data_IF_518052554702
#
_entry.id   IF_518052554702
#
_cell.length_a   1.000
_cell.length_b   1.000
_cell.length_c   1.000
_cell.angle_alpha   90.00
_cell.angle_beta   90.00
_cell.angle_gamma   90.00
#
_symmetry.space_group_name_H-M   'P 1'
#
loop_
_entity.id
_entity.type
_entity.pdbx_description
1 polymer ?
#
# COMPACT_ATOMS: atom_id res chain seq x y z
N UNK A 1 24.73 -25.47 20.39
CA UNK A 1 23.44 -24.95 20.90
C UNK A 1 22.68 -26.32 21.00
N UNK A 2 22.51 -26.67 22.75
CA UNK A 2 21.76 -27.50 23.19
C UNK A 2 20.38 -27.78 21.93
N UNK A 3 19.76 -26.84 21.29
CA UNK A 3 18.30 -27.37 21.02
C UNK A 3 18.37 -28.11 19.37
N UNK A 4 19.80 -27.63 18.89
CA UNK A 4 19.97 -28.32 17.80
C UNK A 4 20.09 -29.99 17.85
N UNK A 5 20.34 -30.41 18.95
CA UNK A 5 20.34 -31.85 19.50
C UNK A 5 19.17 -32.54 20.08
N UNK A 6 18.29 -31.87 20.00
CA UNK A 6 16.86 -32.61 19.94
C UNK A 6 16.28 -33.03 19.02
N UNK A 7 15.24 -34.31 19.22
CA UNK A 7 14.90 -34.61 18.10
C UNK A 7 13.81 -33.36 17.40
N UNK A 8 13.62 -33.56 15.66
CA UNK A 8 13.01 -32.79 15.10
C UNK A 8 11.56 -32.03 15.62
N UNK A 9 10.82 -32.89 16.13
CA UNK A 9 9.28 -32.66 16.80
C UNK A 9 9.79 -31.99 18.16
N UNK A 10 10.42 -32.09 18.57
CA UNK A 10 10.73 -31.13 19.89
C UNK A 10 11.13 -29.86 19.52
N UNK A 11 12.03 -29.97 18.29
CA UNK A 11 13.12 -28.77 18.20
C UNK A 11 11.57 -27.84 17.36
N UNK A 12 10.78 -28.28 16.54
CA UNK A 12 9.27 -27.69 16.25
C UNK A 12 8.84 -27.14 17.15
N UNK A 13 8.47 -28.10 18.03
CA UNK A 13 7.10 -27.02 19.21
C UNK A 13 8.43 -26.60 19.40
N UNK A 14 9.51 -26.48 20.00
CA UNK A 14 10.09 -25.00 21.09
C UNK A 14 10.00 -24.05 20.53
N UNK A 15 10.37 -24.19 18.80
CA UNK A 15 10.23 -22.91 17.79
C UNK A 15 8.81 -22.37 17.79
N UNK A 16 7.80 -23.29 17.57
CA UNK A 16 6.62 -22.66 17.94
C UNK A 16 5.98 -21.83 18.40
N UNK A 17 6.74 -21.91 19.84
CA UNK A 17 5.97 -20.88 20.99
C UNK A 17 6.94 -19.66 21.25
N UNK A 18 8.08 -19.82 20.31
CA UNK A 18 8.75 -18.24 20.23
C UNK A 18 8.24 -17.55 19.50
N UNK A 19 7.96 -16.57 20.10
CA UNK A 19 7.69 -14.93 18.82
C UNK A 19 8.27 -14.98 17.78
N UNK A 20 7.81 -14.09 16.50
CA UNK A 20 8.44 -13.73 15.45
C UNK A 20 9.81 -13.07 15.67
N UNK A 21 9.90 -12.39 16.21
CA UNK A 21 11.01 -11.38 16.72
C UNK A 21 12.44 -12.20 17.10
N UNK A 22 11.97 -12.99 17.64
CA UNK A 22 13.01 -13.84 18.45
C UNK A 22 13.05 -15.22 17.89
N UNK A 23 12.30 -15.50 17.38
CA UNK A 23 12.89 -16.55 15.27
C UNK A 23 13.70 -15.86 14.47
N UNK A 24 13.64 -14.63 14.70
CA UNK A 24 14.06 -13.99 13.40
C UNK A 24 16.11 -13.90 13.62
N UNK A 25 16.19 -13.02 15.43
CA UNK A 25 17.04 -12.99 16.04
C UNK A 25 17.72 -14.38 15.84
N UNK A 26 17.03 -15.57 16.23
CA UNK A 26 17.60 -17.03 16.15
C UNK A 26 18.21 -17.34 15.28
N UNK A 27 17.65 -16.82 13.75
CA UNK A 27 17.70 -16.95 12.37
C UNK A 27 19.27 -16.55 12.80
N UNK A 28 19.90 -15.84 13.07
CA UNK A 28 21.30 -15.16 12.79
C UNK A 28 22.27 -15.71 13.74
N UNK A 29 22.25 -16.74 14.30
CA UNK A 29 22.92 -17.91 15.11
C UNK A 29 23.63 -18.38 14.42
N UNK A 30 23.26 -19.19 13.59
CA UNK A 30 23.77 -20.08 12.79
C UNK A 30 23.05 -20.35 11.36
N UNK A 31 23.94 -20.85 10.24
CA UNK A 31 23.08 -21.21 8.99
C UNK A 31 22.48 -22.43 9.11
N UNK A 32 22.54 -23.66 10.28
CA UNK A 32 21.94 -24.44 10.64
C UNK A 32 20.73 -24.34 11.04
N UNK A 33 20.78 -23.12 11.82
CA UNK A 33 19.38 -22.93 12.54
C UNK A 33 18.26 -22.28 12.27
N UNK A 34 18.72 -21.23 11.26
CA UNK A 34 18.14 -20.72 9.53
C UNK A 34 17.20 -21.58 9.03
N UNK A 35 17.85 -22.96 8.70
CA UNK A 35 17.78 -23.58 7.78
C UNK A 35 16.38 -24.20 8.80
N UNK A 36 16.63 -24.66 10.13
CA UNK A 36 15.60 -25.39 11.23
C UNK A 36 14.06 -24.22 11.03
N UNK A 37 14.51 -23.47 11.22
CA UNK A 37 13.40 -22.34 11.64
C UNK A 37 12.09 -22.27 9.91
N UNK A 38 13.76 -22.04 9.13
CA UNK A 38 12.76 -22.21 7.91
C UNK A 38 11.57 -23.70 7.84
N UNK A 39 12.03 -24.85 8.12
CA UNK A 39 11.58 -25.81 7.62
C UNK A 39 10.42 -26.37 8.94
N UNK A 40 10.66 -25.79 9.84
CA UNK A 40 9.92 -26.09 10.92
C UNK A 40 8.40 -24.93 11.20
N UNK A 41 8.61 -23.67 10.74
CA UNK A 41 7.64 -22.64 10.94
C UNK A 41 7.41 -21.89 9.50
N UNK A 42 7.25 -23.20 8.51
CA UNK A 42 6.53 -22.65 6.85
C UNK A 42 5.41 -22.23 7.14
N UNK A 43 4.07 -23.33 7.64
CA UNK A 43 3.22 -22.92 7.59
C UNK A 43 2.79 -21.27 8.36
N UNK A 44 3.44 -20.98 9.49
CA UNK A 44 3.48 -19.70 10.27
C UNK A 44 3.90 -18.56 9.54
N UNK A 45 5.08 -18.73 8.95
CA UNK A 45 5.58 -17.81 7.58
C UNK A 45 4.37 -17.53 6.63
N UNK A 46 4.01 -18.42 6.24
CA UNK A 46 2.88 -18.52 4.93
C UNK A 46 1.55 -17.29 5.46
N UNK A 47 1.65 -18.01 6.81
CA UNK A 47 0.49 -16.43 7.34
C UNK A 47 1.02 -14.87 7.76
N UNK A 48 2.45 -14.70 7.18
CA UNK A 48 2.44 -13.31 6.70
C UNK A 48 2.44 -12.64 5.23
N UNK A 49 1.60 -11.81 5.54
CA UNK A 49 1.24 -10.95 4.53
C UNK A 49 2.23 -10.37 4.09
N UNK A 50 2.64 -9.40 4.64
CA UNK A 50 4.36 -8.66 3.76
C UNK A 50 5.10 -8.03 5.08
N UNK A 51 6.44 -7.78 4.67
CA UNK A 51 7.22 -7.05 5.66
C UNK A 51 7.56 -5.94 4.70
N UNK A 52 7.46 -4.72 6.43
CA UNK A 52 6.76 -3.64 6.22
C UNK A 52 8.40 -2.66 6.87
N UNK A 53 9.35 -1.52 5.85
CA UNK A 53 10.18 -0.71 6.18
C UNK A 53 9.42 0.54 6.29
N UNK A 54 9.28 0.49 8.07
CA UNK A 54 8.22 2.15 7.90
C UNK A 54 9.68 3.08 8.62
N UNK A 55 9.38 4.16 7.72
CA UNK A 55 10.03 5.54 8.21
C UNK A 55 8.63 6.53 8.68
N UNK A 56 9.53 7.29 9.80
CA UNK A 56 8.63 8.23 10.37
C UNK A 56 9.43 9.52 9.72
N UNK A 57 9.37 10.87 10.05
CA UNK A 57 9.92 12.08 9.89
C UNK A 57 11.49 12.16 9.51
N UNK A 58 12.37 11.61 8.98
CA UNK A 58 13.62 11.54 8.56
C UNK A 58 14.21 10.65 9.45
N UNK A 59 13.52 9.60 10.28
CA UNK A 59 14.11 8.35 11.27
C UNK A 59 14.25 7.34 10.41
N UNK A 60 15.05 6.17 10.38
CA UNK A 60 15.38 5.00 9.78
C UNK A 60 14.39 4.07 10.34
N UNK A 61 14.30 3.12 9.56
CA UNK A 61 13.28 2.49 9.34
C UNK A 61 13.40 1.28 10.51
N UNK A 62 11.59 1.39 10.91
CA UNK A 62 11.46 -0.11 11.74
C UNK A 62 10.75 -0.68 10.89
N UNK A 63 11.35 -2.30 10.82
CA UNK A 63 11.29 -3.51 9.99
C UNK A 63 10.00 -4.06 11.04
N UNK A 64 8.86 -4.27 10.21
CA UNK A 64 7.77 -5.07 11.21
C UNK A 64 7.03 -6.25 9.71
N UNK A 65 6.72 -7.13 10.21
CA UNK A 65 5.53 -8.39 9.68
C UNK A 65 4.45 -7.86 9.84
N UNK A 66 3.51 -7.45 8.81
CA UNK A 66 1.74 -7.28 8.60
C UNK A 66 1.55 -9.09 8.88
N UNK A 67 0.68 -9.53 9.36
CA UNK A 67 -0.32 -10.63 9.17
C UNK A 67 -1.21 -10.73 8.18
N UNK A 68 -1.58 -11.95 7.77
CA UNK A 68 -3.15 -12.34 7.14
C UNK A 68 -4.21 -11.58 8.11
N UNK A 69 -4.21 -12.20 9.71
CA UNK A 69 -5.28 -11.40 10.22
C UNK A 69 -4.69 -10.18 10.86
N UNK A 70 -3.76 -9.28 10.61
CA UNK A 70 -4.11 -7.70 9.99
C UNK A 70 -2.83 -7.17 11.55
N UNK A 71 -2.48 -8.28 12.59
CA UNK A 71 -1.59 -8.28 13.70
C UNK A 71 -0.05 -7.52 12.95
N UNK A 72 0.58 -6.62 13.80
CA UNK A 72 1.91 -6.71 13.62
C UNK A 72 2.69 -6.70 14.42
N UNK A 73 3.89 -7.38 13.95
CA UNK A 73 5.09 -7.62 14.66
C UNK A 73 6.29 -7.29 14.18
N UNK A 74 7.03 -6.44 15.36
CA UNK A 74 7.97 -5.61 14.76
C UNK A 74 9.30 -6.56 14.82
N UNK A 75 10.14 -6.54 14.17
CA UNK A 75 11.36 -7.35 14.18
C UNK A 75 12.98 -6.95 14.83
N UNK A 76 13.12 -5.34 13.93
CA UNK A 76 14.66 -5.23 13.55
C UNK A 76 14.50 -3.46 13.59
N UNK A 77 14.92 -2.56 13.88
CA UNK A 77 14.91 -1.15 13.87
C UNK A 77 16.14 -0.58 13.35
N UNK A 78 15.98 0.03 12.51
CA UNK A 78 17.87 0.44 11.96
C UNK A 78 17.75 1.66 12.72
N UNK A 79 19.37 2.29 13.08
CA UNK A 79 19.18 3.73 13.34
C UNK A 79 20.87 4.31 13.22
N UNK A 80 21.00 5.63 13.43
CA UNK A 80 22.63 5.83 13.55
C UNK A 80 23.19 5.71 14.57
N UNK A 81 23.93 5.13 14.46
CA UNK A 81 25.07 4.53 15.83
C UNK A 81 25.18 5.89 17.00
N UNK A 82 24.85 6.54 17.71
CA UNK A 82 24.96 7.17 19.03
C UNK A 82 26.54 7.01 19.58
N UNK A 83 27.15 8.17 19.83
CA UNK A 83 28.13 8.42 20.29
C UNK A 83 27.93 7.73 22.48
N UNK A 84 26.79 7.68 22.73
CA UNK A 84 26.79 7.36 24.09
C UNK A 84 26.96 6.06 24.25
N UNK A 85 28.18 6.08 25.55
CA UNK A 85 28.26 5.01 26.39
C UNK A 85 26.70 4.49 26.45
N UNK A 86 26.26 2.90 26.33
CA UNK A 86 25.14 2.23 26.20
C UNK A 86 25.23 1.17 26.48
N UNK A 87 24.61 0.36 26.09
CA UNK A 87 24.55 -1.66 26.21
C UNK A 87 25.48 -2.22 25.18
N UNK A 88 26.14 -3.72 26.34
CA UNK A 88 26.74 -4.17 25.06
C UNK A 88 26.41 -4.37 23.56
N UNK A 89 27.50 -4.02 22.72
CA UNK A 89 27.22 -4.43 21.24
C UNK A 89 27.30 -5.46 21.01
N UNK A 90 27.11 -5.66 20.14
CA UNK A 90 27.14 -7.34 19.30
C UNK A 90 27.55 -7.18 18.11
N UNK A 91 28.35 -7.53 17.05
CA UNK A 91 28.54 -7.86 15.51
C UNK A 91 28.02 -8.80 15.13
N UNK A 92 26.99 -8.42 13.96
CA UNK A 92 26.43 -10.08 13.52
C UNK A 92 27.05 -9.73 11.59
N UNK A 93 27.81 -10.60 11.19
CA UNK A 93 27.78 -10.94 9.53
C UNK A 93 26.62 -10.78 8.93
N UNK A 94 25.97 -9.89 8.17
CA UNK A 94 24.35 -9.61 7.62
C UNK A 94 24.79 -10.04 6.12
N UNK A 95 24.19 -11.07 5.61
CA UNK A 95 24.88 -11.12 3.74
C UNK A 95 25.41 -10.39 3.43
N UNK A 96 27.01 -10.65 4.14
CA UNK A 96 28.50 -10.06 3.95
C UNK A 96 28.91 -9.29 4.53
N UNK A 97 28.09 -7.99 4.92
CA UNK A 97 28.16 -6.58 5.91
C UNK A 97 27.79 -7.15 7.55
N UNK A 98 29.38 -6.97 8.37
CA UNK A 98 29.37 -6.29 9.58
C UNK A 98 28.75 -5.38 10.59
N UNK A 99 27.36 -5.86 10.93
CA UNK A 99 26.44 -4.77 11.24
C UNK A 99 26.57 -4.71 12.83
N UNK A 100 26.59 -3.89 13.79
CA UNK A 100 26.06 -3.81 15.41
C UNK A 100 25.07 -3.70 15.48
N UNK A 101 25.02 -4.60 16.67
CA UNK A 101 23.54 -4.93 17.21
C UNK A 101 23.41 -4.16 18.42
N UNK A 102 22.49 -3.49 19.17
CA UNK A 102 21.96 -2.96 20.42
C UNK A 102 20.44 -3.23 21.27
N UNK A 103 20.37 -3.66 22.16
CA UNK A 103 19.00 -3.91 22.61
C UNK A 103 18.36 -2.74 23.62
N UNK A 104 17.82 -1.88 23.61
CA UNK A 104 17.43 -0.93 24.20
C UNK A 104 16.45 -1.33 24.96
N UNK A 105 17.12 -1.71 26.21
CA UNK A 105 16.18 -1.78 27.49
C UNK A 105 14.98 -0.39 28.09
N UNK A 106 15.46 0.65 28.29
CA UNK A 106 14.84 2.03 28.59
C UNK A 106 14.33 2.88 27.67
N UNK A 107 14.08 4.04 28.23
CA UNK A 107 12.31 4.57 28.38
C UNK A 107 12.97 5.95 27.10
N UNK A 108 13.69 6.17 26.74
CA UNK A 108 14.57 7.42 26.52
C UNK A 108 14.75 7.68 24.69
N UNK A 109 14.13 6.32 24.10
CA UNK A 109 13.79 6.54 22.65
C UNK A 109 12.85 6.29 22.22
N UNK A 110 12.74 6.21 20.86
CA UNK A 110 11.44 5.66 20.17
C UNK A 110 11.33 4.02 19.77
N UNK A 111 12.64 3.46 20.48
CA UNK A 111 13.15 2.08 19.79
C UNK A 111 12.67 0.95 21.16
N UNK A 112 12.27 1.72 22.14
CA UNK A 112 11.62 1.01 23.22
C UNK A 112 11.36 -0.31 23.19
N UNK A 113 11.93 -0.97 23.38
CA UNK A 113 12.18 -3.06 23.21
C UNK A 113 12.40 -3.79 22.34
N UNK A 114 12.84 -2.82 21.08
CA UNK A 114 13.79 -2.95 20.03
C UNK A 114 14.90 -3.63 19.79
N UNK A 115 14.96 -4.77 19.21
CA UNK A 115 16.38 -4.93 19.00
C UNK A 115 17.11 -3.84 17.32
N UNK A 116 17.95 -3.45 17.58
CA UNK A 116 18.36 -2.43 17.14
C UNK A 116 19.89 -2.62 15.97
N UNK A 117 19.46 -2.24 14.63
CA UNK A 117 20.82 -2.60 13.61
C UNK A 117 21.43 -0.99 13.91
N UNK A 118 22.74 -0.70 14.30
CA UNK A 118 23.39 0.40 14.10
C UNK A 118 24.31 0.82 13.12
N UNK A 119 24.29 1.92 12.88
CA UNK A 119 25.21 1.96 11.34
C UNK A 119 26.08 3.17 11.48
N UNK A 120 27.39 3.38 10.93
CA UNK A 120 28.01 5.23 10.90
C UNK A 120 27.14 5.74 9.75
N UNK A 121 26.85 7.12 10.09
CA UNK A 121 25.65 7.78 8.68
C UNK A 121 26.20 7.47 7.60
N UNK A 122 27.55 7.29 7.24
CA UNK A 122 27.70 7.00 5.65
C UNK A 122 27.65 5.52 4.85
N UNK A 123 26.77 4.57 5.94
CA UNK A 123 26.86 3.15 5.30
C UNK A 123 25.38 2.61 5.83
N UNK A 124 24.67 3.70 5.78
CA UNK A 124 23.22 3.78 5.93
C UNK A 124 22.56 2.89 5.01
N UNK A 125 22.75 2.82 3.50
CA UNK A 125 22.19 1.94 2.24
C UNK A 125 22.54 0.78 2.55
N UNK A 126 23.96 1.05 2.55
CA UNK A 126 24.78 -1.03 2.63
C UNK A 126 24.17 -1.36 3.76
N UNK A 127 23.87 -0.81 4.75
CA UNK A 127 22.86 -2.14 6.47
C UNK A 127 21.47 -1.98 6.01
N UNK A 128 21.12 -0.86 5.26
CA UNK A 128 19.49 -1.37 4.51
C UNK A 128 19.37 -2.42 3.90
N UNK A 129 20.19 -2.61 2.59
CA UNK A 129 20.27 -3.34 1.28
C UNK A 129 20.69 -5.03 2.34
N UNK A 130 21.71 -4.56 2.98
CA UNK A 130 22.55 -6.18 3.76
C UNK A 130 21.23 -6.95 4.68
N UNK A 131 20.62 -6.15 5.22
CA UNK A 131 19.40 -6.82 5.88
C UNK A 131 18.08 -6.84 4.92
N UNK A 132 18.13 -6.15 4.30
CA UNK A 132 17.05 -6.72 3.07
C UNK A 132 17.17 -8.17 2.15
N UNK A 133 18.37 -7.95 1.99
CA UNK A 133 19.16 -9.18 1.24
C UNK A 133 18.74 -10.47 1.92
N UNK A 134 19.36 -10.22 3.84
CA UNK A 134 18.85 -11.36 4.74
C UNK A 134 17.24 -11.64 4.46
N UNK A 135 16.57 -10.96 4.68
CA UNK A 135 15.02 -10.56 4.65
C UNK A 135 14.16 -11.59 3.80
N UNK A 136 15.04 -11.29 2.43
CA UNK A 136 14.32 -11.97 0.98
C UNK A 136 14.69 -13.41 1.26
N UNK A 137 16.10 -13.84 1.75
CA UNK A 137 16.48 -15.02 1.95
C UNK A 137 16.03 -15.88 3.20
N UNK A 138 15.65 -14.88 4.11
CA UNK A 138 14.82 -15.78 5.49
C UNK A 138 13.62 -15.83 5.07
N UNK A 139 12.72 -14.83 4.34
CA UNK A 139 11.21 -14.78 4.10
C UNK A 139 10.77 -15.55 2.89
N UNK A 140 11.79 -15.15 1.82
CA UNK A 140 11.39 -15.36 0.46
C UNK A 140 10.69 -14.75 -0.48
N UNK A 141 10.96 -14.68 -1.70
CA UNK A 141 10.19 -13.85 -2.37
C UNK A 141 8.35 -13.85 -3.07
N UNK A 142 7.69 -14.82 -1.98
CA UNK A 142 6.07 -14.71 -1.98
C UNK A 142 5.98 -13.70 -1.24
N UNK A 143 6.52 -13.18 -0.46
CA UNK A 143 6.33 -12.57 0.47
C UNK A 143 6.06 -10.68 0.07
N UNK A 144 4.77 -10.27 -0.03
CA UNK A 144 4.99 -8.62 -0.13
C UNK A 144 6.31 -7.82 0.61
N UNK A 145 7.10 -6.85 0.05
CA UNK A 145 7.60 -5.86 0.51
C UNK A 145 7.62 -4.49 0.50
N UNK A 146 7.31 -3.39 1.30
CA UNK A 146 6.65 -2.13 1.20
C UNK A 146 7.56 -1.57 1.90
N UNK A 147 7.82 -0.26 1.81
CA UNK A 147 8.85 0.90 1.70
C UNK A 147 7.48 1.33 2.00
N UNK A 148 7.34 2.11 3.40
CA UNK A 148 6.22 3.11 3.86
C UNK A 148 6.73 4.46 4.62
N UNK A 149 6.47 5.39 4.30
CA UNK A 149 7.05 6.55 4.48
C UNK A 149 5.88 7.65 4.59
N UNK A 150 6.23 8.36 5.58
CA UNK A 150 5.25 9.94 5.99
C UNK A 150 5.63 10.91 5.20
N UNK A 151 6.92 11.03 4.53
CA UNK A 151 7.91 11.90 4.10
C UNK A 151 7.93 12.00 3.14
N UNK A 152 8.25 12.83 1.91
CA UNK A 152 8.53 13.06 1.41
C UNK A 152 10.07 13.94 0.58
N UNK A 153 10.87 14.11 1.32
CA UNK A 153 11.97 14.46 2.01
C UNK A 153 13.15 13.70 2.25
N UNK A 154 12.65 12.43 2.15
CA UNK A 154 13.39 10.91 2.61
C UNK A 154 13.82 10.26 1.17
N UNK A 155 15.30 9.78 1.06
CA UNK A 155 15.42 9.12 -0.09
C UNK A 155 15.23 7.54 0.33
N UNK A 156 14.32 6.82 -0.63
CA UNK A 156 14.36 5.94 -0.40
C UNK A 156 15.38 4.52 -1.19
N UNK A 157 15.56 3.98 -0.65
CA UNK A 157 16.93 2.93 -0.83
C UNK A 157 16.26 1.91 -2.06
N UNK A 158 17.18 1.71 -2.99
CA UNK A 158 16.55 0.64 -4.17
C UNK A 158 16.99 -0.25 -3.85
N UNK A 159 15.60 -1.21 -3.38
CA UNK A 159 15.60 -2.66 -3.03
C UNK A 159 14.81 -3.45 -4.21
N UNK A 160 15.60 -4.77 -4.22
CA UNK A 160 14.85 -5.61 -4.92
C UNK A 160 13.28 -6.30 -4.41
N UNK A 161 12.12 -6.15 -4.97
CA UNK A 161 11.05 -6.82 -4.75
C UNK A 161 10.31 -5.61 -3.63
N UNK A 162 10.91 -4.63 -3.14
CA UNK A 162 10.61 -3.32 -2.44
C UNK A 162 9.72 -2.39 -3.34
N UNK A 163 8.09 -2.47 -2.84
CA UNK A 163 7.14 -1.62 -3.44
C UNK A 163 7.21 0.01 -2.73
N UNK A 164 7.06 1.41 -2.91
CA UNK A 164 7.10 2.50 -2.08
C UNK A 164 5.03 2.05 -2.04
N UNK A 165 4.84 2.61 -0.43
CA UNK A 165 3.47 2.92 -0.10
C UNK A 165 3.92 4.16 0.79
N UNK A 166 3.51 5.86 0.05
CA UNK A 166 3.37 6.69 0.42
C UNK A 166 1.72 7.04 1.42
N UNK A 167 2.36 7.87 2.63
CA UNK A 167 1.15 8.70 3.30
C UNK A 167 1.42 10.13 3.78
N UNK A 168 0.54 11.10 3.01
CA UNK A 168 0.96 12.34 3.36
C UNK A 168 -0.21 13.68 3.73
N UNK A 169 -0.17 14.12 4.75
CA UNK A 169 -0.93 14.57 5.69
C UNK A 169 -0.75 15.97 5.62
N UNK A 170 -1.60 17.17 5.58
CA UNK A 170 -1.07 18.42 5.56
C UNK A 170 -0.05 18.99 4.50
N UNK A 171 -0.18 18.90 3.36
CA UNK A 171 0.84 18.57 2.65
C UNK A 171 0.19 20.42 2.20
N UNK A 172 1.51 21.28 2.18
CA UNK A 172 1.70 22.94 1.83
C UNK A 172 2.32 22.79 -0.02
N UNK A 173 1.48 22.80 -0.63
CA UNK A 173 2.17 22.85 -2.43
C UNK A 173 3.01 23.93 -2.56
N UNK A 174 2.76 25.21 -2.03
CA UNK A 174 3.46 26.58 -1.61
C UNK A 174 4.96 25.93 -1.37
N UNK A 175 5.13 24.73 -0.64
CA UNK A 175 6.92 24.85 0.12
C UNK A 175 6.95 22.77 -0.41
N UNK A 176 6.06 22.14 -0.63
CA UNK A 176 6.66 20.92 -0.82
C UNK A 176 6.66 20.71 -2.61
N UNK A 177 8.04 20.29 -2.72
CA UNK A 177 7.45 19.66 -4.14
C UNK A 177 7.64 18.46 -4.29
N UNK A 178 6.71 18.07 -4.36
CA UNK A 178 6.45 16.41 -4.49
C UNK A 178 6.97 15.85 -6.12
N UNK A 179 7.18 16.38 -6.83
CA UNK A 179 7.74 16.64 -8.36
C UNK A 179 8.98 15.27 -7.85
N UNK A 180 9.54 16.36 -7.27
CA UNK A 180 11.69 15.25 -6.77
C UNK A 180 11.09 13.76 -6.45
N UNK A 181 10.60 14.12 -5.13
CA UNK A 181 10.24 12.74 -4.54
C UNK A 181 9.56 11.59 -5.83
N UNK A 182 8.51 11.49 -6.13
CA UNK A 182 7.86 11.03 -7.49
C UNK A 182 9.20 10.46 -8.54
N UNK A 183 9.68 11.47 -8.62
CA UNK A 183 10.55 11.66 -9.54
C UNK A 183 11.95 9.88 -9.51
N UNK A 184 12.56 9.59 -8.32
CA UNK A 184 13.27 9.30 -7.53
C UNK A 184 12.83 7.96 -7.17
N UNK A 185 11.43 8.55 -6.75
CA UNK A 185 10.61 6.72 -5.81
C UNK A 185 10.71 5.61 -6.81
N UNK A 186 11.13 4.50 -6.17
CA UNK A 186 10.85 3.47 -6.68
C UNK A 186 9.73 2.73 -6.73
N UNK A 187 9.07 2.06 -7.78
CA UNK A 187 8.02 1.02 -7.94
C UNK A 187 6.93 1.23 -6.76
N UNK A 188 6.08 3.13 -7.17
CA UNK A 188 4.71 3.09 -6.29
C UNK A 188 3.79 2.53 -6.33
N UNK A 189 3.35 1.63 -4.83
CA UNK A 189 2.30 1.25 -5.03
C UNK A 189 0.99 1.83 -4.53
N UNK A 190 1.62 2.46 -3.32
CA UNK A 190 -0.07 3.07 -3.02
C UNK A 190 0.32 4.45 -2.43
N UNK A 191 -0.22 5.10 -3.27
CA UNK A 191 -0.21 6.65 -2.26
C UNK A 191 -1.54 7.73 -1.74
N UNK A 192 -1.45 7.86 -0.37
CA UNK A 192 -2.18 8.87 0.77
C UNK A 192 -2.41 9.95 0.52
N UNK A 193 -2.31 11.07 0.21
CA UNK A 193 -2.82 12.26 0.44
C UNK A 193 -3.43 12.75 0.35
N UNK A 194 -3.32 14.25 1.63
CA UNK A 194 -4.35 14.76 2.15
C UNK A 194 -4.29 16.42 1.86
N UNK A 195 -4.85 17.07 1.33
CA UNK A 195 -4.06 18.15 1.08
C UNK A 195 -5.89 19.33 1.22
N UNK A 196 -5.89 20.31 1.78
CA UNK A 196 -7.05 21.81 1.98
C UNK A 196 -6.73 22.37 0.81
N UNK A 197 -5.36 22.56 0.07
CA UNK A 197 -4.98 23.68 -0.88
C UNK A 197 -5.68 23.54 -2.12
N UNK A 198 -6.28 24.89 -3.17
CA UNK A 198 -6.64 24.76 -4.03
C UNK A 198 -5.41 24.74 -5.19
N UNK A 199 -4.57 23.56 -5.36
CA UNK A 199 -3.41 23.81 -6.19
C UNK A 199 -3.16 22.48 -6.96
N UNK A 200 -2.66 22.36 -7.93
CA UNK A 200 -1.60 21.41 -8.62
C UNK A 200 -0.68 20.73 -7.85
N UNK A 201 -1.02 19.30 -7.18
CA UNK A 201 -0.47 18.55 -6.28
C UNK A 201 1.07 18.36 -6.75
N UNK A 202 1.01 17.79 -8.24
CA UNK A 202 1.83 16.89 -9.12
C UNK A 202 2.11 17.44 -10.77
N UNK A 203 3.00 17.46 -11.30
CA UNK A 203 2.31 17.58 -13.03
C UNK A 203 2.05 16.32 -13.37
N UNK A 204 1.40 16.98 -14.73
CA UNK A 204 0.83 15.69 -15.51
C UNK A 204 1.96 14.41 -16.30
N UNK A 205 3.01 14.62 -16.06
CA UNK A 205 3.87 13.56 -16.43
C UNK A 205 4.71 12.90 -15.23
N UNK A 206 3.82 13.34 -14.03
CA UNK A 206 4.43 12.25 -12.76
C UNK A 206 4.14 11.21 -12.52
N UNK A 207 4.89 10.42 -11.76
CA UNK A 207 5.32 9.24 -11.72
C UNK A 207 4.23 8.64 -10.80
N UNK A 208 3.88 9.77 -9.80
CA UNK A 208 2.27 9.57 -9.29
C UNK A 208 1.03 9.13 -9.42
N UNK A 209 0.86 9.33 -10.98
CA UNK A 209 -0.49 9.04 -11.68
C UNK A 209 -0.27 7.33 -12.18
N UNK A 210 1.10 7.05 -12.13
CA UNK A 210 1.25 5.85 -12.41
C UNK A 210 1.08 4.90 -11.10
N UNK A 211 0.94 5.24 -9.95
CA UNK A 211 0.79 4.57 -8.82
C UNK A 211 -0.42 3.75 -8.69
N UNK A 212 0.04 2.56 -8.56
CA UNK A 212 -1.20 1.07 -8.54
C UNK A 212 -2.47 2.12 -7.84
N UNK A 213 -2.60 2.26 -6.43
CA UNK A 213 -3.55 2.87 -6.32
C UNK A 213 -2.97 3.96 -5.66
N UNK A 214 -4.47 5.11 -5.65
CA UNK A 214 -4.19 6.38 -5.03
C UNK A 214 -5.30 6.75 -4.33
N UNK A 215 -5.36 7.28 -3.26
CA UNK A 215 -6.54 7.96 -2.20
C UNK A 215 -6.00 9.34 -1.88
N UNK A 216 -7.27 10.03 -2.60
CA UNK A 216 -6.70 12.02 -2.21
C UNK A 216 -8.07 12.03 -1.81
N UNK A 217 -7.53 13.66 -0.39
CA UNK A 217 -8.51 14.60 -0.16
C UNK A 217 -7.97 15.30 -0.71
N UNK A 218 -8.96 16.56 -1.35
CA UNK A 218 -8.79 17.68 -1.80
C UNK A 218 -9.96 18.64 -1.68
N UNK A 219 -9.63 19.61 -0.83
CA UNK A 219 -10.80 20.71 -0.39
C UNK A 219 -11.16 21.38 -1.59
N UNK A 220 -10.51 21.62 -2.31
CA UNK A 220 -11.54 21.93 -3.75
C UNK A 220 -10.39 21.06 -5.42
N UNK A 221 -11.06 20.05 -5.71
CA UNK A 221 -10.53 19.58 -7.05
C UNK A 221 -10.17 20.75 -7.47
N UNK A 222 -9.18 21.44 -8.39
CA UNK A 222 -8.55 22.45 -8.69
C UNK A 222 -8.32 21.51 -9.95
N UNK A 223 -8.00 20.37 -10.23
CA UNK A 223 -7.43 19.23 -11.26
C UNK A 223 -7.96 17.55 -10.98
N UNK A 224 -9.05 18.41 -12.50
CA UNK A 224 -9.75 16.90 -12.89
C UNK A 224 -8.16 16.20 -13.78
N UNK A 225 -7.26 16.09 -13.51
CA UNK A 225 -5.81 15.53 -13.89
C UNK A 225 -5.93 14.41 -13.35
N UNK A 226 -6.92 13.97 -12.50
CA UNK A 226 -6.46 12.48 -12.16
C UNK A 226 -7.09 11.80 -12.91
N UNK A 227 -8.41 12.15 -12.92
CA UNK A 227 -9.33 11.78 -14.38
C UNK A 227 -8.82 12.16 -15.76
N UNK A 228 -7.34 12.65 -15.68
CA UNK A 228 -6.75 12.49 -17.17
C UNK A 228 -5.69 11.26 -17.80
N UNK A 229 -4.71 11.36 -16.35
CA UNK A 229 -3.19 11.32 -16.64
C UNK A 229 -3.03 9.49 -15.29
N UNK A 230 -4.16 9.40 -14.55
CA UNK A 230 -4.38 7.97 -14.17
C UNK A 230 -4.01 6.66 -15.00
N UNK A 231 -3.18 5.82 -14.51
CA UNK A 231 -2.32 4.72 -15.32
C UNK A 231 -2.60 3.51 -14.07
N UNK A 232 -3.24 3.65 -13.03
CA UNK A 232 -3.34 2.87 -11.83
C UNK A 232 -4.30 1.99 -12.18
N UNK A 233 -4.35 0.96 -10.85
CA UNK A 233 -5.76 0.24 -10.86
C UNK A 233 -6.99 0.85 -9.97
N UNK A 234 -6.86 1.31 -9.19
CA UNK A 234 -7.61 1.60 -8.16
C UNK A 234 -7.86 3.46 -7.79
N UNK A 235 -8.38 3.98 -7.67
CA UNK A 235 -8.22 5.52 -7.35
C UNK A 235 -9.55 5.76 -6.42
N UNK A 236 -9.61 6.64 -5.57
CA UNK A 236 -10.43 6.97 -3.73
C UNK A 236 -10.18 8.75 -4.28
N UNK A 237 -11.47 9.34 -4.51
CA UNK A 237 -11.09 10.80 -4.71
C UNK A 237 -12.27 10.98 -3.75
N UNK A 238 -11.81 11.60 -2.65
CA UNK A 238 -12.39 12.64 -1.71
C UNK A 238 -12.57 14.53 -2.43
N UNK A 239 -13.66 15.08 -2.06
CA UNK A 239 -13.61 16.32 -2.61
C UNK A 239 -14.29 17.26 -1.94
N UNK A 240 -14.49 18.64 -1.40
CA UNK A 240 -15.47 19.33 -0.68
C UNK A 240 -16.29 19.79 -1.88
N UNK A 241 -16.01 20.25 -3.24
CA UNK A 241 -16.08 20.77 -4.66
C UNK A 241 -15.51 19.97 -6.06
N UNK A 242 -16.23 19.41 -6.98
CA UNK A 242 -16.14 19.32 -7.75
C UNK A 242 -17.36 19.14 -8.54
N UNK A 243 -16.89 19.84 -10.20
CA UNK A 243 -18.30 19.67 -10.99
C UNK A 243 -18.38 18.55 -11.47
N UNK A 244 -19.88 18.25 -11.77
CA UNK A 244 -20.06 16.85 -12.35
C UNK A 244 -19.52 16.68 -13.89
N UNK A 245 -19.36 17.47 -14.28
CA UNK A 245 -19.24 17.65 -15.74
C UNK A 245 -17.58 16.79 -16.05
N UNK A 246 -16.75 16.53 -14.74
CA UNK A 246 -15.56 16.31 -15.17
C UNK A 246 -15.78 14.46 -14.89
N UNK A 247 -16.84 14.09 -13.92
CA UNK A 247 -17.29 12.53 -14.19
C UNK A 247 -17.49 12.01 -15.38
N UNK A 248 -18.28 12.75 -15.67
CA UNK A 248 -18.97 12.64 -17.43
C UNK A 248 -17.96 12.39 -18.42
N UNK A 249 -17.57 13.05 -17.91
CA UNK A 249 -16.02 13.23 -19.14
C UNK A 249 -14.81 12.09 -19.07
N UNK A 250 -14.88 12.06 -17.96
CA UNK A 250 -13.96 10.55 -17.63
C UNK A 250 -14.90 9.30 -18.05
N UNK A 251 -16.00 9.27 -17.92
CA UNK A 251 -16.32 7.95 -18.43
C UNK A 251 -16.26 7.85 -20.01
N UNK A 252 -16.85 8.85 -20.22
CA UNK A 252 -17.21 8.87 -21.99
C UNK A 252 -16.10 8.78 -22.41
N UNK A 253 -14.24 8.88 -22.01
CA UNK A 253 -12.98 9.17 -21.87
C UNK A 253 -13.28 7.72 -21.89
N UNK A 254 -13.22 7.24 -20.64
CA UNK A 254 -13.21 5.55 -20.71
C UNK A 254 -13.76 4.66 -21.46
N UNK A 255 -15.12 5.08 -22.08
CA UNK A 255 -16.02 4.34 -23.46
C UNK A 255 -15.66 4.52 -24.65
N UNK A 256 -14.50 5.26 -24.76
CA UNK A 256 -14.12 5.44 -26.25
C UNK A 256 -12.36 4.80 -26.00
N UNK A 257 -12.52 4.16 -25.03
CA UNK A 257 -11.34 3.60 -24.73
C UNK A 257 -9.79 4.58 -24.97
N UNK A 258 -9.64 5.66 -24.63
CA UNK A 258 -8.76 6.34 -25.02
C UNK A 258 -8.07 6.38 -23.33
N UNK A 259 -8.29 6.04 -21.75
CA UNK A 259 -7.51 5.90 -21.35
C UNK A 259 -8.08 4.99 -20.61
N UNK A 260 -7.40 4.87 -18.92
CA UNK A 260 -7.75 4.08 -17.86
C UNK A 260 -7.59 2.39 -18.21
N UNK A 261 -7.21 1.85 -19.21
CA UNK A 261 -6.92 0.33 -19.48
C UNK A 261 -6.52 -0.28 -18.31
N UNK A 262 -6.03 -0.34 -17.42
CA UNK A 262 -5.68 -0.93 -15.82
C UNK A 262 -6.75 -0.52 -14.98
N UNK A 263 -7.67 0.21 -15.38
CA UNK A 263 -9.04 0.86 -13.78
C UNK A 263 -8.92 -0.39 -13.46
N UNK A 264 -9.69 -0.29 -11.98
CA UNK A 264 -10.97 -1.82 -11.84
C UNK A 264 -11.47 -0.83 -10.93
N UNK A 265 -11.00 0.44 -10.32
CA UNK A 265 -12.11 0.87 -9.07
C UNK A 265 -11.58 2.38 -9.07
N UNK A 266 -12.83 3.04 -9.36
CA UNK A 266 -12.85 4.24 -9.13
C UNK A 266 -14.12 4.66 -8.18
N UNK A 267 -14.15 5.18 -7.13
CA UNK A 267 -14.67 5.93 -5.62
C UNK A 267 -14.86 7.58 -5.69
N UNK A 268 -15.60 8.57 -5.63
CA UNK A 268 -15.53 9.20 -5.61
C UNK A 268 -16.15 9.66 -4.74
N UNK A 269 -15.91 11.12 -4.19
CA UNK A 269 -17.16 11.21 -3.01
C UNK A 269 -16.78 12.92 -2.91
N UNK A 270 -18.41 13.68 -3.03
CA UNK A 270 -18.41 15.24 -3.13
C UNK A 270 -18.97 15.57 -1.51
N UNK A 271 -18.64 16.39 -0.70
CA UNK A 271 -19.00 16.89 0.64
C UNK A 271 -19.67 17.93 0.43
N UNK A 272 -19.72 18.88 -0.71
CA UNK A 272 -20.94 19.73 -0.32
C UNK A 272 -21.85 20.03 -1.93
N UNK A 273 -21.72 19.11 -2.58
CA UNK A 273 -23.07 18.66 -3.61
C UNK A 273 -24.21 18.41 -2.75
N UNK A 274 -25.21 18.79 -3.15
CA UNK A 274 -26.70 18.82 -2.87
C UNK A 274 -26.66 17.49 -3.73
N UNK A 275 -26.76 16.07 -3.40
CA UNK A 275 -26.54 14.84 -4.16
C UNK A 275 -25.96 15.16 -5.60
N UNK A 276 -25.56 14.10 -5.88
CA UNK A 276 -25.27 14.14 -7.48
C UNK A 276 -27.00 13.48 -7.81
N UNK A 277 -26.98 14.28 -8.80
CA UNK A 277 -28.57 14.00 -9.45
C UNK A 277 -28.12 12.88 -10.73
N UNK A 278 -28.25 11.65 -10.15
CA UNK A 278 -28.39 10.21 -11.15
C UNK A 278 -28.87 10.14 -12.14
N UNK A 279 -29.85 10.93 -12.49
CA UNK A 279 -30.79 10.57 -13.85
C UNK A 279 -30.02 11.58 -14.85
N UNK A 280 -29.46 12.75 -14.44
CA UNK A 280 -28.59 13.28 -15.04
C UNK A 280 -27.71 13.06 -16.22
N UNK A 281 -26.76 12.34 -14.72
CA UNK A 281 -25.41 11.73 -14.78
C UNK A 281 -25.76 10.57 -15.41
N UNK A 282 -26.36 9.55 -15.55
CA UNK A 282 -26.70 8.64 -16.20
C UNK A 282 -26.98 8.85 -17.58
N UNK A 283 -28.05 9.59 -18.14
CA UNK A 283 -28.46 10.21 -19.34
C UNK A 283 -26.89 10.82 -19.96
N UNK A 284 -26.51 11.93 -19.21
CA UNK A 284 -25.15 12.19 -20.02
C UNK A 284 -23.93 10.88 -20.45
N UNK A 285 -23.95 10.02 -19.62
CA UNK A 285 -22.99 9.04 -19.94
C UNK A 285 -23.36 7.99 -20.47
N UNK A 286 -24.45 8.00 -21.35
CA UNK A 286 -25.69 7.14 -21.95
C UNK A 286 -25.49 5.54 -20.68
N UNK A 287 -25.65 5.45 -20.32
CA UNK A 287 -25.60 4.15 -19.51
C UNK A 287 -27.17 3.28 -19.63
N UNK A 288 -26.39 2.02 -19.74
CA UNK A 288 -27.56 0.86 -19.75
C UNK A 288 -28.15 0.37 -18.78
N UNK A 289 -29.18 -0.35 -18.73
CA UNK A 289 -29.48 -0.66 -17.59
C UNK A 289 -30.09 -1.97 -17.55
N UNK A 290 -30.12 -3.12 -16.71
CA UNK A 290 -30.70 -4.08 -16.53
C UNK A 290 -31.61 -4.29 -15.77
N UNK A 291 -32.42 -5.38 -16.45
CA UNK A 291 -34.32 -4.95 -15.89
C UNK A 291 -33.91 -5.38 -14.44
N UNK A 292 -34.91 -4.45 -13.77
CA UNK A 292 -35.13 -4.34 -12.52
C UNK A 292 -35.60 -5.46 -11.84
N UNK A 293 -35.72 -6.39 -12.51
CA UNK A 293 -36.78 -7.89 -11.98
C UNK A 293 -35.53 -8.22 -11.73
N UNK A 294 -34.46 -8.17 -11.91
CA UNK A 294 -33.04 -9.12 -12.11
C UNK A 294 -32.09 -8.72 -11.07
N UNK A 295 -31.62 -10.06 -10.08
CA UNK A 295 -30.78 -9.71 -9.62
C UNK A 295 -29.49 -8.61 -9.97
N UNK A 296 -29.08 -7.75 -9.25
CA UNK A 296 -28.08 -6.75 -9.63
C UNK A 296 -26.83 -7.84 -9.03
N UNK A 297 -25.47 -7.66 -10.88
CA UNK A 297 -24.44 -7.84 -10.23
C UNK A 297 -23.60 -7.35 -9.50
N UNK A 298 -22.87 -7.79 -8.70
CA UNK A 298 -22.06 -7.44 -7.68
C UNK A 298 -20.43 -7.29 -8.10
N UNK A 299 -19.65 -6.04 -8.37
CA UNK A 299 -18.30 -6.27 -8.28
C UNK A 299 -17.54 -6.10 -7.00
N UNK A 300 -16.26 -6.69 -7.24
CA UNK A 300 -15.70 -6.97 -5.63
C UNK A 300 -14.59 -6.84 -6.11
N UNK A 301 -13.67 -5.98 -5.83
CA UNK A 301 -12.37 -5.63 -5.90
C UNK A 301 -11.75 -5.29 -4.45
N UNK A 302 -10.55 -6.00 -4.19
CA UNK A 302 -10.16 -5.29 -2.77
C UNK A 302 -9.45 -3.34 -3.09
N UNK A 303 -10.43 -3.49 -2.08
CA UNK A 303 -10.39 -1.78 -2.06
C UNK A 303 -9.87 -1.71 -0.94
N UNK A 304 -8.98 -2.20 0.02
CA UNK A 304 -7.89 -1.59 0.86
C UNK A 304 -6.64 -0.85 0.30
N UNK A 305 -6.76 0.25 0.30
CA UNK A 305 -5.05 0.81 0.07
C UNK A 305 -4.12 0.24 1.50
N UNK A 306 -3.10 -0.27 0.88
CA UNK A 306 -2.20 -1.01 1.97
C UNK A 306 -1.85 -0.16 2.96
N UNK A 307 -2.33 1.34 3.00
CA UNK A 307 -1.76 2.01 4.64
C UNK A 307 -2.94 1.89 5.55
N UNK A 308 -4.14 1.28 5.00
CA UNK A 308 -5.24 1.69 6.65
C UNK A 308 -4.68 0.70 7.30
N UNK A 309 -4.54 1.36 8.72
CA UNK A 309 -4.60 0.61 9.99
C UNK A 309 -5.95 0.53 10.10
N UNK A 310 -6.32 -0.99 10.51
CA UNK A 310 -7.67 -1.61 10.53
C UNK A 310 -8.34 -1.17 11.67
N UNK A 311 -8.05 0.21 12.41
CA UNK A 311 -8.54 0.68 13.64
C UNK A 311 -9.09 1.88 13.49
N UNK A 312 -8.94 2.32 12.07
CA UNK A 312 -9.44 3.37 11.63
C UNK A 312 -9.82 3.15 10.14
N UNK A 313 -10.70 2.22 9.65
CA UNK A 313 -11.04 2.52 8.68
C UNK A 313 -11.87 3.43 8.60
N UNK A 314 -11.54 4.65 8.09
CA UNK A 314 -11.82 5.03 7.51
C UNK A 314 -12.97 5.19 6.40
N UNK A 315 -14.30 4.50 7.39
CA UNK A 315 -15.66 4.66 6.70
C UNK A 315 -15.77 5.02 4.99
N UNK A 316 -15.11 6.21 4.41
CA UNK A 316 -14.49 6.96 3.86
C UNK A 316 -14.06 6.22 2.31
N UNK A 317 -13.55 4.96 2.70
CA UNK A 317 -12.55 4.45 1.71
C UNK A 317 -12.75 2.90 1.34
N UNK A 318 -13.93 2.33 2.23
CA UNK A 318 -14.62 1.54 1.91
C UNK A 318 -15.65 1.68 0.64
N UNK A 319 -14.81 1.57 -0.28
CA UNK A 319 -15.71 1.05 -1.74
C UNK A 319 -15.97 -0.47 -1.25
N UNK A 320 -17.11 -0.22 -0.56
CA UNK A 320 -17.18 -1.60 -0.68
C UNK A 320 -17.91 -1.98 -1.88
N UNK A 321 -18.15 -3.86 -1.44
CA UNK A 321 -18.79 -3.83 -3.33
C UNK A 321 -19.58 -2.90 -4.17
N UNK A 322 -19.53 -3.05 -5.50
CA UNK A 322 -20.22 -2.40 -6.50
C UNK A 322 -21.81 -2.62 -6.86
N UNK A 323 -22.86 -2.99 -6.02
CA UNK A 323 -24.21 -3.72 -6.70
C UNK A 323 -24.51 -2.48 -7.56
N UNK A 324 -25.10 -2.80 -8.56
CA UNK A 324 -25.71 -1.73 -9.80
C UNK A 324 -26.29 -2.60 -11.13
N UNK A 325 -27.70 -2.13 -10.95
CA UNK A 325 -28.22 -2.23 -12.22
C UNK A 325 -27.42 -1.45 -13.20
N UNK A 326 -27.04 -0.32 -13.23
CA UNK A 326 -26.54 0.29 -14.23
C UNK A 326 -24.98 0.08 -14.83
N UNK A 327 -24.82 0.12 -15.79
CA UNK A 327 -23.31 -0.02 -16.53
C UNK A 327 -23.30 0.85 -17.71
N UNK A 328 -21.93 0.67 -18.32
CA UNK A 328 -21.48 1.28 -19.65
C UNK A 328 -20.57 0.40 -20.03
N UNK A 329 -20.80 0.61 -21.10
CA UNK A 329 -19.91 -0.15 -22.11
C UNK A 329 -18.42 0.23 -22.54
N UNK A 330 -17.39 -0.11 -23.06
CA UNK A 330 -16.51 0.75 -23.87
C UNK A 330 -16.21 0.12 -25.20
N UNK A 331 -16.23 0.80 -26.19
CA UNK A 331 -16.42 1.25 -27.46
C UNK A 331 -14.92 -0.29 -28.15
N UNK A 332 -14.39 -0.19 -27.54
CA UNK A 332 -12.96 -0.72 -28.31
C UNK A 332 -12.40 -2.13 -27.61
N UNK A 333 -13.00 -2.65 -26.59
CA UNK A 333 -12.89 -3.82 -26.39
C UNK A 333 -14.15 -5.09 -25.72
N UNK A 334 -15.77 -3.66 -25.74
CA UNK A 334 -16.37 -4.13 -25.40
C UNK A 334 -16.74 -4.66 -23.66
N UNK A 335 -15.55 -3.98 -22.79
CA UNK A 335 -15.77 -4.51 -21.47
C UNK A 335 -16.53 -3.64 -20.80
N UNK A 336 -17.32 -3.96 -19.70
CA UNK A 336 -18.20 -3.17 -19.20
C UNK A 336 -17.83 -2.82 -17.98
N UNK A 337 -18.41 -1.92 -17.55
CA UNK A 337 -18.10 -0.97 -15.76
C UNK A 337 -19.45 -0.96 -15.64
N UNK A 338 -19.66 -1.39 -14.19
CA UNK A 338 -20.86 -1.01 -13.36
C UNK A 338 -20.35 0.30 -12.79
N UNK A 339 -21.73 1.57 -12.58
CA UNK A 339 -21.34 2.66 -12.36
C UNK A 339 -23.26 2.52 -11.02
N UNK A 340 -22.36 3.34 -9.91
CA UNK A 340 -23.58 3.55 -8.94
C UNK A 340 -23.63 4.68 -8.17
N UNK A 341 -24.51 5.74 -8.05
CA UNK A 341 -24.42 6.55 -7.44
C UNK A 341 -25.53 6.72 -6.61
N UNK A 342 -24.96 6.86 -5.18
CA UNK A 342 -25.87 6.81 -3.52
C UNK A 342 -25.26 8.14 -2.90
N UNK A 343 -26.14 9.02 -2.94
CA UNK A 343 -26.20 10.41 -2.41
C UNK A 343 -24.95 11.61 -2.89
N UNK A 344 -23.75 11.34 -2.24
CA UNK A 344 -22.92 12.13 -2.36
C UNK A 344 -21.69 11.29 -3.24
N UNK A 345 -21.80 9.93 -3.74
CA UNK A 345 -21.08 9.06 -3.53
C UNK A 345 -21.14 8.45 -5.11
N UNK A 346 -19.85 8.92 -6.03
CA UNK A 346 -20.15 8.05 -7.62
C UNK A 346 -19.34 6.44 -7.59
N UNK A 347 -19.25 5.92 -7.93
CA UNK A 347 -18.31 4.53 -7.98
C UNK A 347 -18.01 3.63 -9.44
N UNK A 348 -17.36 3.24 -10.01
CA UNK A 348 -17.50 2.92 -11.14
C UNK A 348 -16.55 1.66 -10.88
N UNK A 349 -16.86 0.79 -11.48
CA UNK A 349 -16.33 -0.81 -10.92
C UNK A 349 -16.11 -1.52 -13.05
N UNK A 350 -14.72 -1.51 -13.11
CA UNK A 350 -14.20 -2.40 -14.01
C UNK A 350 -14.69 -3.65 -13.92
N UNK A 351 -15.20 -4.86 -15.14
CA UNK A 351 -15.19 -5.96 -15.46
C UNK A 351 -14.23 -6.15 -15.67
N UNK A 352 -13.79 -7.41 -15.89
CA UNK A 352 -12.61 -8.18 -16.81
C UNK A 352 -13.76 -8.94 -17.64
N UNK A 353 -14.95 -8.85 -18.30
CA UNK A 353 -15.57 -9.53 -19.21
C UNK A 353 -16.11 -7.83 -20.14
N UNK A 354 -16.62 -9.18 -21.26
CA UNK A 354 -17.41 -8.14 -22.27
C UNK A 354 -18.38 -8.08 -21.89
N UNK A 355 -19.48 -7.36 -22.33
CA UNK A 355 -20.80 -6.83 -22.26
C UNK A 355 -21.34 -8.20 -22.39
N UNK A 356 -21.34 -9.23 -23.18
CA UNK A 356 -21.93 -10.81 -23.51
C UNK A 356 -21.83 -11.54 -22.49
N UNK A 357 -20.77 -11.69 -21.66
CA UNK A 357 -20.00 -12.20 -20.81
C UNK A 357 -20.79 -11.93 -19.61
N UNK A 358 -21.07 -10.38 -19.14
CA UNK A 358 -21.70 -9.62 -18.28
C UNK A 358 -23.06 -9.91 -18.21
N UNK A 359 -23.95 -9.78 -19.65
CA UNK A 359 -24.84 -10.12 -19.45
C UNK A 359 -25.47 -11.41 -19.08
N UNK A 360 -24.47 -12.65 -19.46
CA UNK A 360 -25.23 -13.91 -19.41
C UNK A 360 -24.72 -14.35 -17.68
N UNK A 361 -23.86 -13.54 -17.03
CA UNK A 361 -23.82 -13.60 -15.78
C UNK A 361 -24.94 -13.66 -14.66
N UNK A 362 -26.12 -12.43 -15.80
CA UNK A 362 -27.27 -11.88 -14.89
C UNK A 362 -28.63 -12.83 -15.45
N UNK A 363 -28.29 -13.44 -16.45
CA UNK A 363 -29.29 -14.49 -17.01
C UNK A 363 -29.88 -15.57 -15.59
#
# INVERSE_FOLDING_TARGET
MKLTEYPYLVQSEILHNIDYRDLFLLSFVSNKMKKIIKSSQRNRFENIKSLNYKCYRNSHPIIYIRLKNGQKTDLLAVTKRQKFEGPECFSLNVSGKLIDFKFYKYYATSYFGRFVATFNPDESTAVIESIHKYNLHFFGNSVDYYWRTEDHEINIPKLQNVSTCMELWYISPDTDNLNDFFSTSPNLKSISIRTTTPRELVRPDSKFYQAECVDTFQSYITFPDIFHHFQGKRTFIQCRRCEISHLIDFVNRWKLGRTFEKLEVLSFRNFVARSMPPNKVFNDIGAKHIDATKTPPTHTVPTKVEWYNEKKEDKNTEAGPITSCTYVVRETDKHVASVLIQGDIFRFGVWDMTEEEFLRMIE
#
